data_IF_839960638329
#
_entry.id   IF_839960638329
#
_cell.length_a   1.000
_cell.length_b   1.000
_cell.length_c   1.000
_cell.angle_alpha   90.00
_cell.angle_beta   90.00
_cell.angle_gamma   90.00
#
_symmetry.space_group_name_H-M   'P 1'
#
loop_
_entity.id
_entity.type
_entity.pdbx_description
1 polymer ?
#
# COMPACT_ATOMS: atom_id res chain seq x y z
N UNK A 1 27.82 -0.54 -17.41
CA UNK A 1 27.38 -0.47 -15.91
C UNK A 1 28.31 -1.09 -14.86
N UNK A 2 29.91 -0.69 -14.90
CA UNK A 2 30.21 -1.44 -13.67
C UNK A 2 30.44 -0.87 -12.54
N UNK A 3 30.52 -1.17 -11.34
CA UNK A 3 30.14 -0.86 -9.79
C UNK A 3 31.50 -1.07 -9.34
N UNK A 4 32.30 0.16 -9.55
CA UNK A 4 33.53 0.73 -8.59
C UNK A 4 33.12 0.80 -7.25
N UNK A 5 33.89 -0.23 -6.43
CA UNK A 5 33.77 0.13 -4.93
C UNK A 5 35.35 0.23 -4.59
N UNK A 6 36.34 1.33 -4.62
CA UNK A 6 37.79 1.20 -4.00
C UNK A 6 37.65 1.32 -2.47
N UNK A 7 38.34 0.24 -1.67
CA UNK A 7 38.41 0.18 -0.93
C UNK A 7 39.90 0.52 -0.03
N UNK A 8 40.02 1.92 0.84
CA UNK A 8 41.33 2.39 1.06
C UNK A 8 41.39 1.80 2.45
N UNK A 9 42.55 0.86 3.19
CA UNK A 9 42.90 1.15 4.53
C UNK A 9 43.36 1.57 5.10
N UNK A 10 43.11 2.04 6.66
CA UNK A 10 44.07 2.88 7.51
C UNK A 10 45.37 2.71 7.86
N UNK A 11 46.58 3.56 7.77
CA UNK A 11 47.79 3.47 8.00
C UNK A 11 48.07 4.62 9.44
N UNK A 12 47.85 4.03 10.10
CA UNK A 12 48.38 4.67 12.04
C UNK A 12 49.43 5.64 11.54
N UNK A 13 49.07 6.52 12.56
CA UNK A 13 50.70 7.75 12.85
C UNK A 13 50.08 9.04 13.30
N UNK A 14 49.87 9.49 14.42
CA UNK A 14 50.21 10.71 15.86
C UNK A 14 50.62 12.27 14.67
N UNK A 15 49.71 12.86 15.54
CA UNK A 15 49.99 14.17 16.11
C UNK A 15 49.62 15.85 15.58
N UNK A 16 49.58 16.27 16.57
CA UNK A 16 49.33 17.64 16.48
C UNK A 16 48.73 18.73 16.00
N UNK A 17 47.77 19.49 16.84
CA UNK A 17 46.73 20.27 16.10
C UNK A 17 47.70 22.24 15.80
N UNK A 18 46.85 23.33 15.87
CA UNK A 18 45.16 23.38 15.28
C UNK A 18 45.39 24.95 14.78
N UNK A 19 44.77 24.83 13.38
CA UNK A 19 44.98 26.39 13.21
C UNK A 19 43.41 26.67 12.40
N UNK A 20 42.32 27.36 12.69
CA UNK A 20 41.21 28.40 12.40
C UNK A 20 40.69 28.82 11.06
N UNK A 21 39.66 29.27 10.74
CA UNK A 21 39.74 29.94 9.62
C UNK A 21 38.39 29.42 8.50
N UNK A 22 37.02 29.68 8.88
CA UNK A 22 36.28 30.66 7.82
C UNK A 22 35.46 29.63 6.33
N UNK A 23 34.38 30.27 5.95
CA UNK A 23 34.14 29.59 4.74
C UNK A 23 34.26 30.37 3.48
N UNK A 24 34.05 30.19 2.02
CA UNK A 24 33.36 31.35 1.37
C UNK A 24 32.11 30.09 0.74
N UNK A 25 31.08 30.82 0.75
CA UNK A 25 29.71 31.12 -0.11
C UNK A 25 30.18 30.86 -1.72
N UNK A 26 29.81 30.28 -2.79
CA UNK A 26 29.76 30.70 -4.14
C UNK A 26 28.50 30.06 -5.16
N UNK A 27 28.16 30.78 -5.82
CA UNK A 27 26.85 30.37 -6.77
C UNK A 27 27.18 30.14 -8.02
N UNK A 28 26.29 29.47 -8.99
CA UNK A 28 26.58 30.26 -10.28
C UNK A 28 25.24 30.48 -10.99
N UNK A 29 25.16 31.67 -11.38
CA UNK A 29 23.65 32.14 -12.03
C UNK A 29 23.86 31.12 -13.23
N UNK A 30 22.80 30.75 -13.84
CA UNK A 30 22.22 30.90 -15.30
C UNK A 30 20.99 31.46 -15.29
N UNK A 31 20.75 32.14 -16.43
CA UNK A 31 20.02 33.63 -17.30
C UNK A 31 18.85 32.88 -17.09
N UNK A 32 17.96 34.38 -17.25
CA UNK A 32 16.68 34.57 -18.01
C UNK A 32 16.03 34.58 -18.95
N UNK A 33 14.77 33.10 -19.23
CA UNK A 33 13.99 33.59 -20.59
C UNK A 33 12.74 33.80 -20.16
N UNK A 34 12.40 35.03 -19.95
CA UNK A 34 10.65 34.91 -19.76
C UNK A 34 10.08 35.01 -20.71
N UNK A 35 8.73 34.10 -21.18
CA UNK A 35 8.02 34.44 -22.61
C UNK A 35 6.64 33.92 -21.80
N UNK A 36 6.24 35.47 -21.36
CA UNK A 36 4.90 35.15 -20.41
C UNK A 36 3.73 34.72 -21.71
N UNK A 37 2.47 34.28 -21.98
CA UNK A 37 1.79 34.30 -22.22
C UNK A 37 0.66 33.88 -21.57
N UNK A 38 -0.27 34.98 -21.15
CA UNK A 38 -1.70 34.76 -20.53
C UNK A 38 -2.49 34.51 -21.76
N UNK A 39 -3.77 33.83 -21.16
CA UNK A 39 -4.81 34.43 -21.24
C UNK A 39 -5.83 34.53 -20.12
N UNK A 40 -6.32 35.55 -19.21
CA UNK A 40 -7.37 36.10 -19.19
C UNK A 40 -8.60 35.33 -18.61
N UNK A 41 -8.51 35.44 -17.27
CA UNK A 41 -9.72 35.20 -16.50
C UNK A 41 -11.19 35.67 -17.02
N UNK A 42 -11.91 35.45 -17.11
CA UNK A 42 -13.34 36.00 -17.28
C UNK A 42 -14.15 34.52 -16.99
N UNK A 43 -15.15 34.40 -16.29
CA UNK A 43 -16.19 33.50 -15.27
C UNK A 43 -17.08 33.91 -16.08
N UNK A 44 -18.44 33.22 -15.83
CA UNK A 44 -18.78 31.88 -16.79
C UNK A 44 -20.32 31.95 -17.07
N UNK A 45 -19.82 30.92 -18.20
CA UNK A 45 -20.93 30.07 -18.74
C UNK A 45 -21.50 29.69 -20.31
N UNK A 46 -21.80 28.73 -19.95
CA UNK A 46 -22.03 27.57 -21.62
C UNK A 46 -20.45 26.34 -22.23
N UNK A 47 -20.16 25.99 -21.57
CA UNK A 47 -20.49 23.97 -22.46
C UNK A 47 -20.37 24.29 -23.68
N UNK A 48 -18.39 24.27 -23.94
CA UNK A 48 -18.25 23.39 -25.07
C UNK A 48 -18.28 22.11 -24.30
N UNK A 49 -19.14 21.49 -24.14
CA UNK A 49 -19.15 19.78 -24.12
C UNK A 49 -18.76 19.20 -25.54
N UNK A 50 -17.51 18.35 -25.42
CA UNK A 50 -17.12 17.77 -26.24
C UNK A 50 -18.51 17.11 -26.92
N UNK A 51 -19.00 16.43 -28.33
CA UNK A 51 -20.25 15.90 -28.37
C UNK A 51 -20.27 14.75 -27.94
N UNK A 52 -19.04 13.70 -27.61
CA UNK A 52 -18.97 12.46 -26.64
C UNK A 52 -19.21 12.66 -25.48
N UNK A 53 -18.83 13.85 -25.12
CA UNK A 53 -18.74 13.65 -23.48
C UNK A 53 -20.69 14.41 -22.95
N UNK A 54 -21.19 14.35 -24.09
CA UNK A 54 -22.73 14.83 -23.65
C UNK A 54 -23.54 13.70 -23.87
N UNK A 55 -23.11 12.97 -25.08
CA UNK A 55 -24.04 11.39 -25.11
C UNK A 55 -23.89 10.83 -23.89
N UNK A 56 -22.46 11.14 -23.19
CA UNK A 56 -22.10 10.18 -21.83
C UNK A 56 -22.92 10.77 -20.70
N UNK A 57 -22.79 11.61 -20.45
CA UNK A 57 -23.86 12.54 -19.79
C UNK A 57 -25.31 12.13 -19.62
N UNK A 58 -25.77 11.87 -20.67
CA UNK A 58 -27.22 11.94 -21.77
C UNK A 58 -27.58 10.24 -21.17
N UNK A 59 -26.93 9.41 -21.29
CA UNK A 59 -26.99 8.20 -20.57
C UNK A 59 -26.96 8.21 -19.50
N UNK A 60 -27.05 8.63 -18.24
CA UNK A 60 -26.41 8.92 -16.99
C UNK A 60 -28.03 9.62 -16.09
N UNK A 61 -28.19 10.47 -17.06
CA UNK A 61 -29.90 11.44 -16.66
C UNK A 61 -30.69 10.62 -17.27
N UNK A 62 -30.71 9.46 -18.22
CA UNK A 62 -31.63 8.56 -18.42
C UNK A 62 -31.70 7.27 -17.54
N UNK A 63 -30.28 6.96 -17.11
CA UNK A 63 -30.89 5.91 -16.06
C UNK A 63 -31.34 6.63 -14.74
N UNK A 64 -31.07 7.80 -14.19
CA UNK A 64 -31.67 8.80 -12.92
C UNK A 64 -33.32 8.60 -13.20
N UNK A 65 -33.83 8.75 -14.45
CA UNK A 65 -35.13 8.99 -14.46
C UNK A 65 -35.94 7.85 -14.64
N UNK A 66 -35.39 6.59 -14.40
CA UNK A 66 -36.11 4.91 -14.27
C UNK A 66 -36.22 4.72 -13.00
N UNK A 67 -37.25 5.45 -12.64
CA UNK A 67 -37.75 5.16 -11.46
C UNK A 67 -37.48 3.47 -10.62
N UNK A 68 -37.60 2.71 -9.65
CA UNK A 68 -37.30 1.39 -9.54
C UNK A 68 -38.79 0.69 -9.47
N UNK A 69 -39.32 -0.13 -9.94
CA UNK A 69 -40.44 -0.75 -9.57
C UNK A 69 -39.57 -2.21 -9.34
N UNK A 70 -40.21 -2.15 -8.09
CA UNK A 70 -39.98 -3.63 -7.44
C UNK A 70 -40.44 -4.65 -8.24
N UNK A 71 -40.25 -6.13 -7.84
CA UNK A 71 -40.81 -7.33 -8.19
C UNK A 71 -40.85 -8.23 -8.97
N UNK A 72 -40.06 -9.26 -8.36
CA UNK A 72 -40.31 -10.98 -9.34
C UNK A 72 -39.95 -11.36 -10.64
N UNK A 73 -39.19 -12.57 -10.09
CA UNK A 73 -38.67 -13.24 -11.65
C UNK A 73 -40.13 -13.70 -12.55
N UNK A 74 -39.44 -14.00 -14.05
CA UNK A 74 -39.84 -15.25 -15.23
C UNK A 74 -38.68 -14.94 -16.13
N UNK A 75 -37.76 -15.85 -16.81
CA UNK A 75 -37.32 -15.74 -17.71
C UNK A 75 -38.33 -15.55 -19.03
N UNK A 76 -37.26 -14.79 -20.02
CA UNK A 76 -36.94 -15.77 -21.21
C UNK A 76 -37.01 -14.53 -22.30
N UNK A 77 -35.44 -14.54 -22.48
CA UNK A 77 -35.22 -14.41 -24.21
C UNK A 77 -35.33 -12.94 -24.85
N UNK A 78 -34.27 -11.97 -25.93
CA UNK A 78 -34.41 -10.95 -26.73
C UNK A 78 -34.69 -9.57 -26.24
N UNK A 79 -33.66 -9.35 -25.48
CA UNK A 79 -33.48 -7.09 -25.69
C UNK A 79 -31.95 -7.01 -25.77
N UNK A 80 -31.51 -6.92 -26.86
CA UNK A 80 -30.16 -6.61 -26.90
C UNK A 80 -29.64 -5.36 -25.80
N UNK A 81 -29.65 -5.43 -24.59
CA UNK A 81 -28.69 -4.31 -23.37
C UNK A 81 -27.22 -4.14 -24.52
N UNK A 82 -27.55 -3.08 -25.42
CA UNK A 82 -26.23 -2.86 -26.26
C UNK A 82 -25.28 -1.61 -24.80
N UNK A 83 -24.55 -2.74 -23.64
CA UNK A 83 -24.24 -1.78 -22.68
C UNK A 83 -22.65 -2.37 -23.44
N UNK A 84 -21.69 -1.44 -23.50
CA UNK A 84 -20.29 -2.07 -23.88
C UNK A 84 -19.58 -2.66 -22.64
N UNK A 85 -18.87 -3.96 -22.88
CA UNK A 85 -18.83 -5.03 -22.28
C UNK A 85 -17.90 -4.92 -21.15
N UNK A 86 -16.91 -3.58 -21.20
CA UNK A 86 -16.25 -2.96 -20.63
C UNK A 86 -17.03 -1.95 -19.51
N UNK A 87 -18.15 -1.65 -19.41
CA UNK A 87 -19.17 -1.06 -18.29
C UNK A 87 -20.40 -1.92 -17.29
N UNK A 88 -19.96 -3.17 -17.67
CA UNK A 88 -19.76 -4.76 -16.30
C UNK A 88 -18.95 -4.30 -15.51
N UNK A 89 -19.53 -3.51 -14.84
CA UNK A 89 -18.56 -3.30 -13.43
C UNK A 89 -18.84 -5.07 -12.65
N UNK A 90 -17.93 -5.46 -12.84
CA UNK A 90 -17.71 -6.51 -12.13
C UNK A 90 -17.69 -5.61 -10.66
N UNK A 91 -18.36 -6.43 -10.06
CA UNK A 91 -18.72 -6.15 -8.85
C UNK A 91 -17.65 -6.66 -8.42
N UNK A 92 -16.65 -6.32 -7.86
CA UNK A 92 -15.09 -6.65 -7.28
C UNK A 92 -16.16 -7.63 -5.88
N UNK A 93 -15.86 -8.58 -6.00
CA UNK A 93 -15.80 -9.28 -4.96
C UNK A 93 -14.59 -8.76 -3.74
N UNK A 94 -15.50 -7.22 -3.31
CA UNK A 94 -14.89 -7.41 -1.99
C UNK A 94 -14.13 -8.13 -1.10
N UNK A 95 -13.49 -8.95 -1.13
CA UNK A 95 -12.70 -9.30 -0.08
C UNK A 95 -13.31 -9.35 1.20
N UNK A 96 -14.19 -10.46 1.45
CA UNK A 96 -15.15 -10.39 2.95
C UNK A 96 -13.88 -9.64 3.93
N UNK A 97 -14.10 -9.02 3.97
CA UNK A 97 -13.01 -8.58 5.18
C UNK A 97 -14.03 -9.45 6.90
N UNK A 98 -13.08 -9.74 7.09
CA UNK A 98 -13.71 -10.60 7.91
C UNK A 98 -14.24 -10.16 9.40
N UNK A 99 -15.80 -9.85 9.22
CA UNK A 99 -16.51 -9.41 10.37
C UNK A 99 -15.72 -9.16 11.51
N UNK A 100 -15.03 -8.13 12.88
CA UNK A 100 -14.55 -8.75 13.98
C UNK A 100 -15.11 -9.55 14.88
N UNK A 101 -16.41 -9.79 14.63
CA UNK A 101 -17.21 -10.81 15.67
C UNK A 101 -17.17 -12.37 15.01
N UNK A 102 -16.58 -12.58 13.76
CA UNK A 102 -16.42 -13.85 13.28
C UNK A 102 -14.75 -14.39 13.76
N UNK A 103 -13.89 -13.78 14.34
CA UNK A 103 -12.75 -13.87 14.27
C UNK A 103 -12.54 -14.40 15.82
N UNK A 104 -11.88 -15.84 16.42
CA UNK A 104 -11.49 -16.04 17.39
C UNK A 104 -10.68 -14.98 18.83
N UNK A 105 -10.87 -14.75 19.20
CA UNK A 105 -9.86 -13.96 20.31
C UNK A 105 -8.94 -14.67 20.72
N UNK A 106 -7.43 -14.23 19.70
CA UNK A 106 -6.14 -14.82 20.15
C UNK A 106 -6.18 -14.62 21.73
N UNK A 107 -4.11 -15.46 21.85
CA UNK A 107 -3.69 -15.20 22.91
C UNK A 107 -3.50 -13.40 23.41
N UNK A 108 -3.65 -13.15 24.67
CA UNK A 108 -3.48 -11.72 25.40
C UNK A 108 -2.37 -11.14 24.70
N UNK A 109 -1.25 -11.98 24.59
CA UNK A 109 0.22 -11.43 24.32
C UNK A 109 -0.19 -10.89 22.93
N UNK A 110 -0.28 -11.84 21.89
CA UNK A 110 -0.74 -11.81 20.48
C UNK A 110 -1.38 -10.36 20.19
N UNK A 111 -2.79 -9.92 20.74
CA UNK A 111 -3.60 -9.24 20.91
C UNK A 111 -2.84 -7.34 21.66
N UNK A 112 -1.86 -7.84 22.42
CA UNK A 112 -1.05 -6.81 22.75
C UNK A 112 -0.22 -6.24 21.64
N UNK A 113 -0.01 -7.10 21.11
CA UNK A 113 1.23 -6.94 19.97
C UNK A 113 0.92 -6.14 18.60
N UNK A 114 -0.73 -6.28 18.62
CA UNK A 114 -1.45 -5.51 17.38
C UNK A 114 -0.92 -4.17 16.90
N UNK A 115 -0.59 -3.20 16.14
CA UNK A 115 -0.26 -2.32 15.76
C UNK A 115 -1.21 -1.34 16.37
N UNK A 116 -1.30 -0.41 17.10
CA UNK A 116 -2.42 0.54 17.61
C UNK A 116 -2.29 2.19 16.38
N UNK A 117 -0.98 2.36 16.03
CA UNK A 117 -1.60 3.47 14.68
C UNK A 117 -1.02 3.36 13.61
N UNK A 118 -1.36 3.83 12.57
CA UNK A 118 -1.12 3.86 10.99
C UNK A 118 -0.67 4.73 10.25
N UNK A 119 0.72 5.07 9.51
CA UNK A 119 0.95 6.12 8.62
C UNK A 119 -0.31 5.88 7.51
N UNK A 120 -0.79 7.18 6.78
CA UNK A 120 -1.42 7.09 5.62
C UNK A 120 -0.93 7.33 4.59
N UNK A 121 0.96 8.13 4.98
CA UNK A 121 1.95 7.93 3.86
C UNK A 121 2.54 7.04 3.08
N UNK A 122 2.68 6.46 4.83
CA UNK A 122 3.80 5.19 4.49
C UNK A 122 2.88 3.84 4.04
N UNK A 123 1.27 3.79 3.95
CA UNK A 123 0.40 2.68 3.43
C UNK A 123 0.65 3.21 1.75
N UNK A 124 0.29 5.15 1.48
CA UNK A 124 0.09 5.44 -0.22
C UNK A 124 1.71 5.02 -0.64
N UNK A 125 3.13 5.25 0.18
CA UNK A 125 4.04 4.84 -0.90
C UNK A 125 4.57 2.96 -0.80
N UNK A 126 3.97 2.46 0.19
CA UNK A 126 3.56 0.85 -0.07
C UNK A 126 2.66 0.55 -1.33
N UNK A 127 1.52 1.02 -1.44
CA UNK A 127 0.89 0.70 -3.05
C UNK A 127 1.17 0.83 -3.84
N UNK A 128 2.23 2.47 -4.13
CA UNK A 128 2.40 2.55 -5.14
C UNK A 128 3.69 2.09 -4.99
N UNK A 129 4.98 1.88 -4.28
CA UNK A 129 6.00 1.14 -4.70
C UNK A 129 5.44 -0.23 -5.00
N UNK A 130 4.44 -1.48 -4.72
CA UNK A 130 3.69 -2.34 -5.26
C UNK A 130 3.71 -2.20 -6.64
N UNK A 131 2.99 -1.49 -6.66
CA UNK A 131 2.07 -1.14 -8.19
C UNK A 131 2.94 -0.76 -9.00
N UNK A 132 4.13 0.03 -8.88
CA UNK A 132 5.72 0.60 -9.49
C UNK A 132 5.75 -0.57 -10.72
N UNK A 133 6.63 -0.89 -11.84
CA UNK A 133 7.11 -1.44 -12.35
C UNK A 133 8.23 -2.35 -11.99
N UNK A 134 9.32 -1.29 -10.97
CA UNK A 134 10.38 -1.86 -10.26
C UNK A 134 9.88 -2.79 -9.44
N UNK A 135 8.94 -2.42 -8.50
CA UNK A 135 8.28 -3.15 -7.48
C UNK A 135 7.77 -4.90 -8.11
N UNK A 136 7.21 -4.89 -9.12
CA UNK A 136 7.01 -6.12 -9.72
C UNK A 136 7.97 -6.92 -10.36
N UNK A 137 9.06 -6.25 -11.08
CA UNK A 137 10.21 -7.02 -11.42
C UNK A 137 10.71 -8.38 -10.61
N UNK A 138 10.25 -8.42 -9.67
CA UNK A 138 10.79 -9.47 -8.58
C UNK A 138 9.46 -10.39 -8.77
N UNK A 139 8.44 -10.13 -8.43
CA UNK A 139 7.57 -11.08 -8.58
C UNK A 139 6.87 -11.71 -10.14
N UNK A 140 7.75 -10.67 -11.09
CA UNK A 140 7.23 -11.46 -12.42
C UNK A 140 8.53 -12.46 -12.97
N UNK A 141 9.77 -11.96 -12.32
CA UNK A 141 11.03 -12.80 -12.46
C UNK A 141 11.20 -14.20 -11.65
N UNK A 142 10.22 -14.13 -10.46
CA UNK A 142 10.48 -15.50 -9.70
C UNK A 142 9.03 -16.11 -9.90
N UNK A 143 8.06 -15.75 -10.07
CA UNK A 143 6.73 -16.62 -9.77
C UNK A 143 6.06 -16.39 -11.63
N UNK A 144 6.15 -15.80 -12.26
CA UNK A 144 5.98 -15.46 -14.08
C UNK A 144 4.64 -14.60 -13.17
N UNK A 145 4.45 -13.81 -12.69
CA UNK A 145 3.26 -13.33 -12.52
C UNK A 145 3.17 -11.95 -11.79
N UNK A 146 2.33 -10.61 -12.01
CA UNK A 146 2.41 -9.97 -11.37
C UNK A 146 1.51 -10.19 -9.62
N UNK A 147 2.19 -9.42 -8.69
CA UNK A 147 1.72 -9.47 -7.13
C UNK A 147 0.56 -8.82 -7.26
N UNK A 148 -0.55 -9.00 -6.31
CA UNK A 148 -1.45 -8.18 -6.30
C UNK A 148 -0.88 -7.22 -5.37
N UNK A 149 -1.62 -5.86 -5.38
CA UNK A 149 -1.35 -4.78 -5.03
C UNK A 149 -2.40 -4.42 -3.55
N UNK A 150 -3.48 -4.85 -4.23
CA UNK A 150 -5.13 -4.52 -3.47
C UNK A 150 -4.92 -4.38 -2.22
N UNK A 151 -4.13 -5.36 -1.13
CA UNK A 151 -3.52 -5.50 -0.03
C UNK A 151 -3.35 -3.62 0.50
N UNK A 152 -2.00 -3.69 -0.21
CA UNK A 152 -1.73 -2.34 0.38
C UNK A 152 -2.78 -0.72 -0.29
N UNK A 153 -3.35 -1.10 -0.78
CA UNK A 153 -4.43 -0.18 -1.44
C UNK A 153 -5.77 -0.20 -0.53
N UNK A 154 -6.23 -1.66 0.29
CA UNK A 154 -6.62 -1.16 0.98
C UNK A 154 -6.72 -0.55 2.46
N UNK A 155 -5.01 -1.02 3.01
CA UNK A 155 -4.11 -0.46 4.54
C UNK A 155 -4.13 1.16 4.42
N UNK A 156 -3.92 1.57 2.30
CA UNK A 156 -4.27 2.88 2.21
C UNK A 156 -5.55 3.43 2.40
N UNK A 157 -6.86 3.35 2.18
CA UNK A 157 -8.24 3.62 2.09
C UNK A 157 -9.04 3.24 3.06
N UNK A 158 -8.62 2.41 4.20
CA UNK A 158 -8.51 2.13 5.63
C UNK A 158 -8.02 3.70 6.12
N UNK A 159 -6.66 3.95 6.00
CA UNK A 159 -6.19 4.61 7.03
C UNK A 159 -6.83 6.23 6.68
N UNK A 160 -7.26 6.43 5.27
CA UNK A 160 -7.75 7.27 4.93
C UNK A 160 -9.20 8.35 5.53
N UNK A 161 -9.70 6.79 5.60
CA UNK A 161 -11.60 6.19 6.34
C UNK A 161 -11.28 6.47 7.87
N UNK A 162 -10.47 6.31 7.97
CA UNK A 162 -10.40 6.16 9.93
C UNK A 162 -9.38 7.50 10.52
N UNK A 163 -9.17 8.55 9.35
CA UNK A 163 -8.14 9.56 9.60
C UNK A 163 -9.25 10.54 10.75
N UNK A 164 -10.77 10.81 10.32
CA UNK A 164 -11.67 11.70 11.26
C UNK A 164 -11.91 10.75 12.22
N UNK A 165 -11.47 10.44 12.80
CA UNK A 165 -11.97 9.18 13.64
C UNK A 165 -11.20 10.27 14.97
N UNK A 166 -12.02 10.08 16.72
CA UNK A 166 -11.03 9.95 17.46
C UNK A 166 -10.36 9.45 17.91
N UNK A 167 -9.06 9.60 18.89
CA UNK A 167 -7.64 8.86 18.51
C UNK A 167 -8.30 7.59 19.35
N UNK A 168 -8.89 7.45 20.55
CA UNK A 168 -9.19 6.20 20.68
C UNK A 168 -9.99 5.39 20.17
N UNK A 169 -10.75 5.94 19.07
CA UNK A 169 -11.54 4.80 18.32
C UNK A 169 -10.79 4.44 16.83
N UNK A 170 -9.86 5.79 16.86
CA UNK A 170 -8.88 5.10 15.54
C UNK A 170 -7.79 3.84 15.97
N UNK A 171 -7.53 3.78 17.61
CA UNK A 171 -7.09 3.16 18.03
C UNK A 171 -7.35 1.71 17.77
N UNK A 172 -8.63 1.33 18.65
CA UNK A 172 -9.38 0.41 18.33
C UNK A 172 -9.78 -0.19 16.58
N UNK A 173 -10.04 0.78 16.04
CA UNK A 173 -10.59 0.54 14.46
C UNK A 173 -9.27 0.01 13.50
N UNK A 174 -7.64 0.55 13.97
CA UNK A 174 -7.09 -0.15 13.50
C UNK A 174 -6.31 -1.45 14.45
N UNK A 175 -6.43 -1.56 15.37
CA UNK A 175 -6.22 -3.07 16.21
C UNK A 175 -7.52 -4.15 15.40
N UNK A 176 -8.60 -3.76 14.99
CA UNK A 176 -9.67 -4.63 14.82
C UNK A 176 -9.16 -4.68 13.10
N UNK A 177 -8.73 -3.86 13.03
CA UNK A 177 -8.41 -4.15 11.13
C UNK A 177 -6.82 -4.90 11.06
N UNK A 178 -6.00 -4.83 12.00
CA UNK A 178 -4.83 -5.83 12.01
C UNK A 178 -5.19 -7.13 11.97
N UNK A 179 -6.24 -7.38 13.18
CA UNK A 179 -6.28 -8.53 13.88
C UNK A 179 -7.21 -9.37 12.25
N UNK A 180 -7.85 -8.61 11.73
CA UNK A 180 -8.65 -9.16 10.48
C UNK A 180 -7.65 -9.78 9.47
N UNK A 181 -6.61 -8.76 9.19
CA UNK A 181 -5.85 -9.17 8.19
C UNK A 181 -4.77 -10.06 8.66
N UNK A 182 -4.20 -10.29 9.72
CA UNK A 182 -3.66 -11.42 10.42
C UNK A 182 -4.61 -12.59 10.09
N UNK A 183 -5.41 -12.49 10.92
CA UNK A 183 -6.75 -13.76 10.68
C UNK A 183 -7.06 -14.27 9.03
N UNK A 184 -7.15 -13.26 7.98
CA UNK A 184 -7.08 -13.48 6.86
C UNK A 184 -6.06 -14.21 5.98
N UNK A 185 -4.44 -14.17 6.68
CA UNK A 185 -3.06 -14.38 6.10
C UNK A 185 -2.23 -15.77 6.97
N UNK A 186 -2.96 -15.55 8.48
CA UNK A 186 -2.65 -17.11 9.35
C UNK A 186 -3.60 -17.47 9.98
N UNK A 187 -4.74 -17.63 9.42
CA UNK A 187 -6.02 -18.10 9.58
C UNK A 187 -6.02 -19.62 9.85
N UNK A 188 -7.43 -20.48 10.35
CA UNK A 188 -7.00 -22.44 9.81
C UNK A 188 -6.80 -22.41 8.47
N UNK A 189 -6.09 -23.37 8.58
CA UNK A 189 -5.87 -23.88 6.92
C UNK A 189 -5.46 -23.21 5.87
N UNK A 190 -4.49 -21.92 6.60
CA UNK A 190 -3.25 -20.93 5.78
C UNK A 190 -1.88 -21.94 5.95
N UNK A 191 -0.95 -21.85 5.21
CA UNK A 191 -0.10 -22.19 5.65
C UNK A 191 1.02 -21.35 6.52
N UNK A 192 0.87 -21.87 7.61
CA UNK A 192 1.89 -21.04 8.89
C UNK A 192 3.17 -21.72 9.02
N UNK A 193 4.10 -21.08 9.82
CA UNK A 193 5.53 -21.68 9.68
C UNK A 193 5.08 -22.63 11.08
N UNK A 194 4.46 -22.46 11.62
CA UNK A 194 4.08 -22.81 13.44
C UNK A 194 3.10 -24.25 12.76
N UNK A 195 3.00 -24.55 11.69
CA UNK A 195 2.44 -26.26 11.11
C UNK A 195 3.71 -26.66 10.63
N UNK A 196 4.95 -26.53 10.82
CA UNK A 196 6.01 -27.31 10.79
C UNK A 196 6.95 -27.22 11.80
N UNK A 197 7.06 -25.75 13.13
CA UNK A 197 7.81 -25.85 13.82
C UNK A 197 6.96 -25.32 15.11
N UNK A 198 6.91 -26.46 16.17
CA UNK A 198 6.38 -26.07 17.27
C UNK A 198 7.15 -25.54 18.30
N UNK A 199 7.04 -24.31 19.57
CA UNK A 199 7.53 -23.85 20.12
C UNK A 199 7.64 -24.80 21.32
N UNK A 200 8.81 -24.34 21.87
CA UNK A 200 9.56 -25.07 22.81
C UNK A 200 9.28 -25.31 24.22
N UNK A 201 8.33 -25.98 25.19
CA UNK A 201 7.97 -25.80 26.06
C UNK A 201 8.57 -25.46 27.61
N UNK A 202 9.89 -26.00 27.34
CA UNK A 202 11.38 -26.05 27.88
C UNK A 202 12.35 -24.96 27.73
N UNK A 203 12.89 -24.29 28.31
CA UNK A 203 14.48 -23.99 28.10
C UNK A 203 15.74 -24.76 27.85
N UNK A 204 16.27 -24.32 26.84
CA UNK A 204 17.54 -25.01 26.55
C UNK A 204 18.27 -24.67 27.30
N UNK A 205 18.97 -25.61 28.07
CA UNK A 205 19.80 -25.67 29.24
C UNK A 205 21.77 -24.63 28.55
N UNK A 206 21.58 -24.51 29.81
CA UNK A 206 22.94 -23.26 29.43
C UNK A 206 24.05 -24.27 29.08
N UNK A 207 24.93 -23.86 28.30
CA UNK A 207 25.78 -24.26 27.69
C UNK A 207 25.60 -25.52 26.74
N UNK A 208 24.24 -25.63 26.00
CA UNK A 208 24.34 -26.64 25.20
C UNK A 208 23.92 -26.29 23.67
N UNK A 209 24.47 -25.16 23.46
CA UNK A 209 24.46 -24.53 21.87
C UNK A 209 24.78 -23.87 21.95
N UNK A 210 26.01 -23.17 20.80
CA UNK A 210 26.90 -22.87 20.38
C UNK A 210 28.21 -22.49 21.45
N UNK A 211 28.50 -23.81 22.01
CA UNK A 211 29.58 -23.82 22.80
C UNK A 211 31.15 -23.72 22.03
N UNK A 212 30.93 -24.20 20.48
CA UNK A 212 31.75 -24.31 19.14
C UNK A 212 32.62 -22.54 19.18
N UNK A 213 33.63 -22.72 19.12
CA UNK A 213 34.11 -21.18 18.94
C UNK A 213 34.40 -20.90 17.68
N UNK A 214 34.10 -19.68 17.17
CA UNK A 214 33.78 -19.41 15.90
C UNK A 214 35.49 -19.24 15.00
N UNK A 215 36.04 -19.94 14.70
CA UNK A 215 37.01 -19.68 14.26
C UNK A 215 37.47 -18.46 12.97
N UNK A 216 38.16 -17.38 13.23
CA UNK A 216 38.32 -16.48 12.27
C UNK A 216 38.63 -16.80 10.95
N UNK A 217 37.85 -16.78 9.72
CA UNK A 217 37.86 -17.04 8.43
C UNK A 217 39.27 -16.74 7.99
N UNK A 218 40.07 -17.15 7.86
CA UNK A 218 41.90 -16.67 7.12
C UNK A 218 41.67 -16.31 6.23
#
# INVERSE_FOLDING_TARGET
MGWLWSSTPPSEGKSAAPVKETPPVASPTIATTSTTSDPSATAPSNSNTDPEIQKFIDLFEAEKNAKPSTTEDQQQQNSSSKLPSWLTLKKSTRSSTPTPADIPPRDALSEALLPTDMSCRQAFDQAWACNSMGGQFNAVYRYGEMRSCSEHWDDFWFCMRTKSYSPEMREKAIRDYYRAKEFAKYGPGKPSSEDVWESREDKVPEGTVFNEPVEPRS
#
